data_IF_811594094141
#
_entry.id   IF_811594094141
#
_cell.length_a   1.000
_cell.length_b   1.000
_cell.length_c   1.000
_cell.angle_alpha   90.00
_cell.angle_beta   90.00
_cell.angle_gamma   90.00
#
_symmetry.space_group_name_H-M   'P 1'
#
loop_
_entity.id
_entity.type
_entity.pdbx_description
1 polymer ?
#
# COMPACT_ATOMS: atom_id res chain seq x y z
N UNK A 1 6.14 2.07 6.04
CA UNK A 1 6.24 1.36 5.08
C UNK A 1 4.95 1.36 4.17
N UNK A 2 4.86 1.94 3.35
CA UNK A 2 4.14 1.71 2.03
C UNK A 2 3.45 0.82 1.39
N UNK A 3 2.27 1.01 1.01
CA UNK A 3 2.16 -0.01 -0.28
C UNK A 3 1.40 1.24 -1.15
N UNK A 4 1.82 1.19 -2.78
CA UNK A 4 1.17 2.25 -3.33
C UNK A 4 0.15 1.64 -4.46
N UNK A 5 -0.46 1.57 -4.65
CA UNK A 5 -1.71 0.96 -5.47
C UNK A 5 -2.19 1.92 -7.06
N UNK A 6 -1.91 2.04 -7.74
CA UNK A 6 -2.34 2.36 -9.10
C UNK A 6 -3.62 1.74 -9.45
N UNK A 7 -4.87 3.04 -9.54
CA UNK A 7 -5.83 2.60 -10.45
C UNK A 7 -5.93 2.19 -11.68
N UNK A 8 -6.47 1.30 -12.19
CA UNK A 8 -6.78 0.79 -13.39
C UNK A 8 -6.86 1.56 -14.71
N UNK A 9 -5.45 1.33 -15.08
CA UNK A 9 -5.06 1.42 -16.37
C UNK A 9 -5.46 0.55 -17.47
N UNK A 10 -5.71 0.40 -18.75
CA UNK A 10 -5.49 -0.56 -19.51
C UNK A 10 -3.68 -0.45 -20.17
N UNK A 11 -2.86 -0.98 -19.15
CA UNK A 11 -2.13 -1.15 -19.52
C UNK A 11 -1.99 -2.08 -20.84
N UNK A 12 -1.59 -1.32 -22.13
CA UNK A 12 -1.45 -2.03 -23.39
C UNK A 12 -1.17 -3.30 -23.46
N UNK A 13 -0.44 -3.61 -22.44
CA UNK A 13 0.23 -5.36 -21.98
C UNK A 13 0.30 -5.41 -20.11
N UNK A 14 -1.28 -6.19 -20.41
CA UNK A 14 -1.26 -6.89 -18.69
C UNK A 14 -0.53 -8.21 -18.88
N UNK A 15 -0.02 -8.30 -19.99
CA UNK A 15 1.15 -9.83 -20.37
C UNK A 15 2.34 -9.00 -19.80
N UNK A 16 2.55 -8.50 -19.07
CA UNK A 16 3.68 -8.15 -18.62
C UNK A 16 4.22 -8.47 -17.43
N UNK A 17 4.31 -9.92 -16.97
CA UNK A 17 5.42 -10.41 -15.93
C UNK A 17 6.66 -9.46 -15.64
N UNK A 18 7.18 -8.93 -14.96
CA UNK A 18 8.22 -7.81 -14.86
C UNK A 18 9.57 -8.34 -15.52
N UNK A 19 9.87 -7.84 -16.98
CA UNK A 19 11.00 -8.54 -17.17
C UNK A 19 12.04 -8.48 -15.98
N UNK A 20 13.13 -9.67 -16.00
CA UNK A 20 14.68 -9.56 -15.55
C UNK A 20 15.08 -8.83 -15.03
N UNK A 21 15.38 -7.56 -15.91
CA UNK A 21 15.74 -6.32 -15.48
C UNK A 21 14.97 -5.12 -14.58
N UNK A 22 13.90 -5.27 -15.24
CA UNK A 22 13.22 -4.34 -14.17
C UNK A 22 12.69 -4.80 -12.49
N UNK A 23 12.61 -6.57 -12.59
CA UNK A 23 12.51 -7.13 -11.52
C UNK A 23 13.72 -6.99 -10.68
N UNK A 24 15.47 -7.03 -11.11
CA UNK A 24 16.75 -6.96 -10.72
C UNK A 24 16.83 -5.13 -10.08
N UNK A 25 16.10 -3.82 -10.91
CA UNK A 25 16.37 -2.96 -10.70
C UNK A 25 15.34 -2.72 -9.23
N UNK A 26 13.84 -3.27 -9.42
CA UNK A 26 13.24 -2.94 -8.06
C UNK A 26 13.68 -3.66 -6.82
N UNK A 27 14.61 -4.69 -6.75
CA UNK A 27 15.22 -5.28 -5.78
C UNK A 27 16.19 -4.92 -4.97
N UNK A 28 17.18 -4.09 -6.25
CA UNK A 28 18.38 -3.51 -5.83
C UNK A 28 17.66 -1.80 -5.34
N UNK A 29 16.83 -1.12 -5.32
CA UNK A 29 16.35 -0.04 -5.28
C UNK A 29 15.70 0.18 -4.50
N UNK A 30 14.54 -0.66 -4.18
CA UNK A 30 13.39 -0.78 -3.10
C UNK A 30 13.80 -1.58 -1.68
N UNK A 31 13.67 -1.02 -0.88
CA UNK A 31 13.83 -1.75 0.59
C UNK A 31 12.70 -1.76 1.26
N UNK A 32 12.47 -2.62 1.93
CA UNK A 32 11.30 -2.77 3.17
C UNK A 32 12.36 -2.17 4.38
N UNK A 33 11.12 -2.77 5.69
CA UNK A 33 11.82 -2.48 6.98
C UNK A 33 11.16 -3.59 7.87
N UNK A 34 11.86 -4.63 8.38
CA UNK A 34 11.60 -5.54 9.24
C UNK A 34 11.47 -4.97 11.28
N UNK A 35 10.44 -5.10 11.87
CA UNK A 35 10.96 -4.96 13.14
C UNK A 35 11.77 -6.35 13.53
N UNK A 36 12.83 -6.03 14.37
CA UNK A 36 14.23 -6.75 15.04
C UNK A 36 14.08 -7.35 16.35
N UNK A 37 13.51 -6.16 17.22
CA UNK A 37 12.75 -6.57 18.53
C UNK A 37 11.49 -6.60 18.54
N UNK A 38 11.37 -7.70 19.99
CA UNK A 38 9.56 -7.41 20.27
C UNK A 38 9.48 -6.41 21.54
N UNK A 39 9.03 -5.34 21.03
CA UNK A 39 8.74 -4.49 22.48
C UNK A 39 7.01 -4.36 22.84
N UNK A 40 6.97 -5.15 24.09
CA UNK A 40 5.55 -5.65 24.63
C UNK A 40 4.82 -4.06 24.49
N UNK A 41 3.40 -3.79 23.71
CA UNK A 41 2.45 -3.36 23.96
C UNK A 41 1.45 -3.53 24.76
N UNK A 42 0.68 -2.31 24.58
CA UNK A 42 -0.69 -2.34 25.55
C UNK A 42 -1.34 -3.84 25.62
N UNK A 43 -1.04 -4.41 24.27
CA UNK A 43 -1.80 -5.96 24.08
C UNK A 43 -0.41 -6.88 24.26
N UNK A 44 -0.72 -7.91 25.15
CA UNK A 44 0.66 -8.51 25.64
C UNK A 44 0.39 -9.60 24.46
N UNK A 45 0.05 -9.78 23.51
CA UNK A 45 0.27 -10.45 22.31
C UNK A 45 0.65 -9.59 21.07
N UNK A 46 0.82 -8.42 21.40
CA UNK A 46 1.75 -7.27 20.11
C UNK A 46 2.57 -6.83 20.41
N UNK A 47 3.42 -6.47 19.32
CA UNK A 47 4.35 -5.65 19.60
C UNK A 47 4.04 -4.02 19.73
N UNK A 48 5.19 -3.44 20.03
CA UNK A 48 4.88 -1.64 19.40
C UNK A 48 5.04 -1.53 18.29
N UNK A 49 5.41 -2.16 17.41
CA UNK A 49 5.54 -1.86 15.54
C UNK A 49 3.86 -2.52 15.39
N UNK A 50 2.97 -3.10 15.93
CA UNK A 50 1.74 -3.15 15.30
C UNK A 50 1.63 -4.58 15.10
N UNK A 51 2.79 -5.32 14.89
CA UNK A 51 2.76 -6.84 14.76
C UNK A 51 2.54 -7.39 15.64
N UNK A 52 1.63 -8.72 15.82
CA UNK A 52 1.40 -9.93 16.43
C UNK A 52 3.20 -10.37 16.90
N UNK A 53 2.77 -10.90 18.18
CA UNK A 53 4.34 -11.43 18.61
C UNK A 53 4.82 -12.91 17.86
N UNK A 54 3.83 -13.59 17.77
CA UNK A 54 4.20 -14.59 16.79
C UNK A 54 4.89 -14.68 15.42
N UNK A 55 4.19 -13.47 14.96
CA UNK A 55 4.96 -13.30 13.43
C UNK A 55 6.27 -11.92 13.42
N UNK A 56 6.89 -11.99 14.17
CA UNK A 56 7.97 -11.58 14.63
C UNK A 56 8.83 -12.97 13.98
N UNK A 57 9.43 -12.80 12.51
CA UNK A 57 10.38 -13.81 12.70
C UNK A 57 11.74 -13.96 13.02
N UNK A 58 11.91 -15.03 13.92
CA UNK A 58 13.14 -15.03 14.06
C UNK A 58 14.25 -14.61 13.01
N UNK A 59 15.37 -13.57 13.00
CA UNK A 59 16.21 -13.52 12.34
C UNK A 59 17.44 -14.41 12.34
N UNK A 60 17.35 -15.14 11.50
CA UNK A 60 18.12 -16.18 10.72
C UNK A 60 19.52 -16.07 11.51
N UNK A 61 20.11 -17.30 12.10
CA UNK A 61 21.86 -16.57 12.01
C UNK A 61 22.71 -16.98 10.81
N UNK A 62 22.87 -15.86 10.47
CA UNK A 62 23.56 -15.88 9.23
C UNK A 62 23.36 -14.84 8.04
N UNK A 63 22.54 -13.37 8.08
CA UNK A 63 22.31 -12.75 7.86
C UNK A 63 23.26 -11.31 8.07
N UNK A 64 24.25 -11.54 9.01
CA UNK A 64 25.23 -10.71 9.45
C UNK A 64 26.67 -10.84 8.94
N UNK A 65 26.85 -9.43 7.98
CA UNK A 65 28.37 -8.62 8.30
C UNK A 65 28.58 -8.39 9.96
N UNK A 66 29.73 -9.39 10.43
CA UNK A 66 30.08 -9.51 11.25
C UNK A 66 29.47 -8.20 12.71
N UNK A 67 29.57 -8.32 13.37
CA UNK A 67 28.98 -7.77 14.46
C UNK A 67 27.32 -7.55 14.78
N UNK A 68 26.90 -8.08 15.90
CA UNK A 68 25.48 -8.41 16.64
C UNK A 68 24.69 -9.74 16.08
N UNK A 69 25.13 -10.39 16.19
CA UNK A 69 24.32 -12.41 16.49
C UNK A 69 23.36 -12.01 17.65
N UNK A 70 22.59 -11.00 17.99
CA UNK A 70 21.95 -11.13 19.11
C UNK A 70 20.64 -12.35 18.76
N UNK A 71 19.98 -13.11 19.95
CA UNK A 71 18.94 -13.80 19.10
C UNK A 71 17.67 -12.78 19.43
N UNK A 72 16.54 -13.35 19.21
CA UNK A 72 15.58 -12.42 19.69
C UNK A 72 15.04 -12.38 20.96
N UNK A 73 16.26 -11.75 22.32
CA UNK A 73 16.20 -11.42 23.22
C UNK A 73 14.65 -10.85 23.50
N UNK A 74 14.11 -11.32 24.07
CA UNK A 74 12.92 -10.48 25.36
C UNK A 74 13.40 -9.76 25.98
N UNK A 75 14.11 -8.18 25.39
CA UNK A 75 15.04 -7.58 26.62
C UNK A 75 13.69 -7.37 27.29
N UNK A 76 13.57 -7.82 28.67
CA UNK A 76 13.26 -7.33 29.64
C UNK A 76 13.19 -5.73 29.99
N UNK A 77 12.63 -4.86 29.39
CA UNK A 77 13.06 -3.63 29.67
C UNK A 77 14.12 -2.91 29.30
N UNK A 78 14.69 -2.70 29.14
CA UNK A 78 15.89 -1.41 28.85
C UNK A 78 14.73 -0.26 28.88
N UNK A 79 15.44 0.97 29.64
CA UNK A 79 14.09 2.54 29.52
C UNK A 79 14.01 2.72 28.21
N UNK A 80 14.08 1.67 27.25
CA UNK A 80 14.27 2.53 25.42
C UNK A 80 12.45 2.70 25.26
N UNK A 81 12.46 3.40 24.41
CA UNK A 81 11.18 3.35 23.60
C UNK A 81 11.32 3.42 22.25
N UNK A 82 11.00 1.80 21.99
CA UNK A 82 10.57 1.67 20.71
C UNK A 82 10.42 2.68 19.54
N UNK A 83 11.36 2.58 18.60
CA UNK A 83 11.66 3.79 17.33
C UNK A 83 11.46 2.92 15.95
N UNK A 84 11.09 3.30 14.91
CA UNK A 84 11.58 2.56 13.88
C UNK A 84 13.35 2.76 13.39
N UNK A 85 13.71 3.69 13.36
CA UNK A 85 15.45 3.89 12.96
C UNK A 85 16.19 3.11 14.25
N UNK A 86 15.98 2.50 15.34
CA UNK A 86 16.75 2.14 15.96
C UNK A 86 16.35 0.54 15.96
N UNK A 87 14.93 -0.01 15.82
CA UNK A 87 14.33 -1.21 16.03
C UNK A 87 13.77 -2.22 15.32
N UNK A 88 14.07 -1.40 13.68
CA UNK A 88 13.69 -1.65 12.60
C UNK A 88 15.40 -1.94 11.41
N UNK A 89 15.15 -3.46 10.84
CA UNK A 89 16.25 -3.37 10.02
C UNK A 89 15.66 -3.18 8.82
N UNK A 90 16.81 -2.88 7.48
CA UNK A 90 16.35 -2.70 6.48
C UNK A 90 16.46 -4.10 5.60
N UNK A 91 15.72 -4.75 4.73
CA UNK A 91 15.52 -5.78 3.94
C UNK A 91 15.76 -5.13 1.80
N UNK A 92 15.72 -5.86 1.17
CA UNK A 92 15.68 -6.02 -0.32
C UNK A 92 14.01 -6.27 -0.20
N UNK A 93 13.03 -5.32 -0.96
CA UNK A 93 11.52 -5.63 -1.42
C UNK A 93 11.27 -6.92 -1.47
N UNK A 94 10.55 -7.19 -0.35
CA UNK A 94 9.80 -9.14 -1.33
C UNK A 94 7.96 -8.74 -1.58
N UNK A 95 7.94 -7.27 -1.72
CA UNK A 95 6.20 -7.58 -2.04
C UNK A 95 5.94 -6.55 -3.25
N UNK A 96 6.06 -6.91 -4.53
CA UNK A 96 5.48 -6.02 -5.69
C UNK A 96 4.98 -6.96 -6.22
N UNK A 97 3.62 -6.55 -6.81
CA UNK A 97 3.43 -6.94 -7.96
C UNK A 97 1.93 -6.71 -8.69
N UNK A 98 1.08 -7.07 -8.87
CA UNK A 98 -0.49 -6.90 -9.25
C UNK A 98 -1.24 -7.45 -8.59
N UNK A 99 -2.43 -6.63 -8.03
CA UNK A 99 -3.72 -7.02 -7.16
C UNK A 99 -4.64 -7.20 -8.22
N UNK A 100 -5.36 -8.27 -7.89
CA UNK A 100 -6.51 -8.33 -8.59
C UNK A 100 -7.70 -8.33 -7.55
N UNK A 101 -8.66 -7.24 -7.93
CA UNK A 101 -9.81 -7.21 -6.91
C UNK A 101 -11.02 -7.80 -7.79
N UNK A 102 -11.49 -8.64 -6.77
CA UNK A 102 -12.89 -9.82 -6.95
C UNK A 102 -13.94 -8.78 -6.82
N UNK A 103 -15.02 -8.71 -7.58
CA UNK A 103 -15.98 -8.40 -7.06
C UNK A 103 -16.99 -6.87 -7.88
N UNK A 104 -18.08 -7.41 -8.40
CA UNK A 104 -19.09 -6.41 -9.43
C UNK A 104 -19.30 -6.36 -10.78
N UNK A 105 -18.83 -7.44 -11.39
CA UNK A 105 -19.10 -8.28 -12.66
C UNK A 105 -17.86 -7.76 -14.01
N UNK A 106 -17.03 -6.80 -13.17
CA UNK A 106 -15.53 -6.57 -13.69
C UNK A 106 -14.37 -6.62 -12.76
N UNK A 107 -13.23 -7.42 -13.31
CA UNK A 107 -11.94 -7.52 -12.77
C UNK A 107 -10.98 -6.31 -12.77
N UNK A 108 -10.73 -5.77 -11.63
CA UNK A 108 -10.13 -4.37 -12.03
C UNK A 108 -8.60 -4.62 -11.39
N UNK A 109 -7.33 -4.54 -12.03
CA UNK A 109 -6.18 -4.67 -11.75
C UNK A 109 -5.39 -3.70 -11.01
N UNK A 110 -4.41 -3.89 -9.93
CA UNK A 110 -3.54 -2.57 -10.21
C UNK A 110 -2.19 -3.16 -9.65
N UNK A 111 -1.27 -2.42 -10.09
CA UNK A 111 -0.36 -2.25 -9.79
C UNK A 111 0.44 -2.06 -8.02
N UNK A 112 1.12 -3.11 -7.28
CA UNK A 112 1.51 -2.32 -6.15
C UNK A 112 3.00 -2.65 -5.58
N UNK A 113 3.86 -2.40 -4.63
CA UNK A 113 5.25 -2.28 -4.03
C UNK A 113 4.79 -1.79 -2.65
N UNK A 114 5.37 -2.53 -2.10
CA UNK A 114 5.73 -2.65 -0.43
C UNK A 114 7.10 -1.39 -0.68
N UNK A 115 7.37 -0.03 0.05
CA UNK A 115 8.41 0.07 0.29
C UNK A 115 8.86 1.11 1.89
N UNK A 116 10.41 0.95 1.92
CA UNK A 116 10.58 1.72 2.98
C UNK A 116 9.93 3.46 3.46
N UNK A 117 9.58 3.92 4.85
CA UNK A 117 9.66 5.03 4.72
C UNK A 117 10.47 6.53 3.87
N UNK A 118 12.16 5.63 4.06
CA UNK A 118 12.71 6.24 3.54
C UNK A 118 13.27 6.29 2.01
N UNK A 119 12.46 5.57 1.64
CA UNK A 119 12.31 5.65 -0.13
C UNK A 119 12.62 6.64 -0.54
N UNK A 120 13.70 7.36 -1.30
CA UNK A 120 13.65 8.72 -2.20
C UNK A 120 12.67 8.89 -3.25
N UNK A 121 11.50 10.16 -3.37
CA UNK A 121 10.60 10.23 -4.09
C UNK A 121 11.07 10.02 -5.50
N UNK A 122 12.23 10.33 -5.65
CA UNK A 122 12.78 9.74 -7.66
C UNK A 122 12.43 8.81 -7.92
N UNK A 123 12.94 7.96 -7.06
CA UNK A 123 12.89 6.02 -7.05
C UNK A 123 11.47 6.07 -7.58
N UNK A 124 10.22 6.35 -6.65
CA UNK A 124 8.95 6.00 -6.69
C UNK A 124 8.33 6.77 -7.75
N UNK A 125 8.84 8.04 -8.38
CA UNK A 125 8.69 8.88 -9.36
C UNK A 125 8.94 8.04 -10.67
N UNK A 126 10.61 7.61 -10.98
CA UNK A 126 10.83 6.49 -11.87
C UNK A 126 9.70 5.45 -12.10
N UNK A 127 9.88 4.56 -10.58
CA UNK A 127 8.84 3.18 -10.61
C UNK A 127 7.24 3.99 -11.66
N UNK A 128 6.90 4.64 -11.31
CA UNK A 128 5.57 5.35 -11.78
C UNK A 128 5.33 5.46 -12.97
N UNK A 129 6.78 6.55 -13.68
CA UNK A 129 6.37 6.98 -14.96
C UNK A 129 7.05 6.24 -16.17
N UNK A 130 8.00 5.44 -15.82
CA UNK A 130 9.36 4.65 -16.42
C UNK A 130 8.25 2.90 -16.46
N UNK A 131 8.67 2.57 -15.19
CA UNK A 131 7.98 0.82 -15.10
C UNK A 131 6.45 1.07 -15.31
N UNK A 132 5.62 1.59 -14.58
CA UNK A 132 4.18 1.40 -14.46
C UNK A 132 3.64 2.39 -15.67
N UNK A 133 4.79 2.91 -16.81
CA UNK A 133 4.43 3.84 -17.64
C UNK A 133 3.02 4.91 -17.33
N UNK A 134 2.59 5.60 -16.27
CA UNK A 134 1.93 6.75 -16.05
C UNK A 134 2.46 7.72 -16.48
N UNK A 135 1.31 8.19 -17.26
CA UNK A 135 1.43 9.87 -17.93
C UNK A 135 1.25 10.66 -16.84
N UNK A 136 3.01 11.48 -16.85
CA UNK A 136 3.57 12.57 -16.12
C UNK A 136 2.26 13.40 -15.72
N UNK A 137 1.81 14.10 -14.88
CA UNK A 137 0.51 14.68 -13.80
C UNK A 137 0.94 16.01 -14.68
N UNK A 138 -0.25 16.93 -15.05
CA UNK A 138 0.45 18.36 -15.06
C UNK A 138 -0.04 19.06 -13.59
N UNK A 139 -1.03 18.30 -12.64
CA UNK A 139 -1.72 18.45 -11.54
C UNK A 139 -1.92 17.33 -10.40
N UNK A 140 -1.20 17.54 -9.09
CA UNK A 140 -1.52 16.86 -8.14
C UNK A 140 -2.66 16.95 -7.11
N UNK A 141 -3.59 16.53 -7.09
CA UNK A 141 -5.27 16.78 -6.46
C UNK A 141 -4.70 15.16 -5.16
N UNK A 142 -3.90 15.98 -3.90
CA UNK A 142 -4.33 15.03 -2.50
C UNK A 142 -5.75 14.66 -1.85
N UNK A 143 -6.21 14.16 -1.38
CA UNK A 143 -7.26 14.23 -0.22
C UNK A 143 -6.83 12.51 0.55
N UNK A 144 -7.24 13.47 1.97
CA UNK A 144 -7.10 13.05 2.97
C UNK A 144 -8.30 12.94 4.30
N UNK A 145 -8.35 12.41 4.92
CA UNK A 145 -9.31 12.42 6.01
C UNK A 145 -9.42 11.69 7.30
N UNK A 146 -10.11 11.74 8.04
CA UNK A 146 -10.30 10.66 9.26
C UNK A 146 -10.52 9.34 8.97
N UNK A 147 -10.06 8.23 9.80
CA UNK A 147 -10.12 6.60 9.67
C UNK A 147 -11.56 6.49 10.19
N UNK A 148 -12.41 7.58 10.49
CA UNK A 148 -13.43 6.88 11.29
C UNK A 148 -14.67 7.23 10.24
N UNK A 149 -15.45 6.10 9.78
CA UNK A 149 -16.88 5.84 8.92
C UNK A 149 -17.76 6.36 9.35
N UNK A 150 -17.77 7.34 8.20
CA UNK A 150 -19.55 8.16 8.33
C UNK A 150 -20.55 7.99 6.70
N UNK A 151 -21.36 8.31 6.92
CA UNK A 151 -22.41 8.43 5.56
C UNK A 151 -22.63 9.48 4.86
N UNK A 152 -22.32 10.38 4.13
CA UNK A 152 -22.33 11.63 3.52
C UNK A 152 -23.54 11.39 2.83
N UNK A 153 -24.63 12.44 3.04
CA UNK A 153 -25.50 12.65 2.52
C UNK A 153 -25.95 12.26 0.76
N UNK A 154 -26.65 11.79 0.31
CA UNK A 154 -26.84 11.14 -1.00
C UNK A 154 -26.11 12.54 -2.18
N UNK A 155 -27.19 13.73 -1.76
CA UNK A 155 -26.62 14.99 -2.81
C UNK A 155 -25.05 15.53 -2.51
N UNK A 156 -24.62 15.13 -1.42
CA UNK A 156 -23.33 15.87 -1.10
C UNK A 156 -22.30 14.57 -1.59
N UNK A 157 -22.80 13.39 -1.79
CA UNK A 157 -21.67 12.16 -2.62
C UNK A 157 -21.74 12.47 -3.53
N UNK A 158 -22.98 12.58 -3.87
CA UNK A 158 -22.70 12.56 -5.45
C UNK A 158 -21.99 13.82 -6.17
N UNK A 159 -22.08 15.57 -5.36
CA UNK A 159 -21.59 16.70 -6.09
C UNK A 159 -19.94 16.03 -5.55
N UNK A 160 -19.66 15.81 -4.72
CA UNK A 160 -18.42 15.21 -4.27
C UNK A 160 -17.11 14.52 -5.27
N UNK A 161 -18.35 13.55 -5.57
CA UNK A 161 -18.03 12.15 -6.54
C UNK A 161 -17.50 12.69 -8.06
N UNK A 162 -18.81 13.68 -8.34
CA UNK A 162 -18.97 13.94 -9.52
C UNK A 162 -17.66 15.25 -10.06
N UNK A 163 -17.53 15.95 -8.82
CA UNK A 163 -16.92 17.22 -9.06
C UNK A 163 -15.14 17.02 -9.11
N UNK A 164 -14.61 15.68 -7.98
CA UNK A 164 -13.23 15.30 -8.12
C UNK A 164 -13.17 14.37 -9.03
N UNK A 165 -13.55 13.35 -10.00
CA UNK A 165 -13.61 12.95 -10.94
C UNK A 165 -13.58 14.19 -12.18
N UNK A 166 -14.63 14.67 -12.23
CA UNK A 166 -14.67 15.67 -13.65
C UNK A 166 -13.10 16.74 -13.15
N UNK A 167 -12.36 17.19 -12.35
CA UNK A 167 -11.22 18.05 -12.25
C UNK A 167 -10.02 17.04 -12.24
N UNK A 168 -10.18 15.64 -12.23
CA UNK A 168 -9.22 15.01 -12.20
C UNK A 168 -9.01 14.46 -13.81
N UNK A 169 -9.95 14.20 -14.82
CA UNK A 169 -10.23 13.84 -16.13
C UNK A 169 -9.80 15.22 -17.04
N UNK A 170 -10.27 16.87 -16.37
CA UNK A 170 -10.02 17.86 -17.10
C UNK A 170 -8.71 18.10 -16.95
N UNK A 171 -8.28 18.07 -16.38
CA UNK A 171 -6.67 18.05 -16.24
C UNK A 171 -5.56 17.45 -16.55
N UNK A 172 -6.43 16.29 -16.33
CA UNK A 172 -5.53 15.04 -16.47
C UNK A 172 -4.33 14.89 -14.92
N UNK A 173 -4.80 15.11 -13.71
CA UNK A 173 -4.39 15.17 -12.69
C UNK A 173 -4.11 13.68 -12.15
N UNK A 174 -3.65 13.32 -11.11
CA UNK A 174 -3.22 12.04 -10.58
C UNK A 174 -4.02 12.49 -9.20
N UNK A 175 -4.36 11.73 -8.81
CA UNK A 175 -5.17 11.80 -7.42
C UNK A 175 -4.04 10.57 -6.19
N UNK A 176 -4.30 11.53 -5.08
CA UNK A 176 -3.25 10.72 -4.06
C UNK A 176 -4.40 10.76 -2.81
N UNK A 177 -4.18 9.49 -2.29
CA UNK A 177 -5.10 9.05 -1.54
C UNK A 177 -4.25 7.61 -0.16
N UNK A 178 -4.98 7.61 1.03
CA UNK A 178 -4.85 7.04 2.12
C UNK A 178 -4.79 5.67 1.51
N UNK A 179 -5.51 5.43 0.46
CA UNK A 179 -5.29 3.75 -0.14
C UNK A 179 -6.04 2.55 0.66
N UNK A 180 -6.53 3.31 1.67
CA UNK A 180 -7.03 2.44 2.67
C UNK A 180 -8.77 2.66 2.78
N UNK A 181 -9.79 1.57 2.87
CA UNK A 181 -11.14 2.02 2.67
C UNK A 181 -11.25 2.44 4.26
N UNK A 182 -11.58 3.38 4.52
CA UNK A 182 -11.75 3.92 5.50
C UNK A 182 -12.19 5.71 5.65
N UNK A 183 -12.97 6.23 6.02
CA UNK A 183 -13.40 7.42 6.13
C UNK A 183 -13.86 8.10 4.67
N UNK A 184 -12.97 9.43 4.70
CA UNK A 184 -13.25 10.66 3.05
C UNK A 184 -12.87 9.41 2.44
N UNK A 185 -11.61 8.14 2.27
CA UNK A 185 -11.35 7.78 1.48
C UNK A 185 -12.15 6.54 0.97
N UNK A 186 -12.97 5.98 1.53
CA UNK A 186 -13.89 5.48 0.80
C UNK A 186 -15.03 5.84 -0.24
N UNK A 187 -15.20 7.04 -0.16
CA UNK A 187 -16.34 8.03 -0.75
C UNK A 187 -15.44 8.17 -2.12
N UNK A 188 -13.99 8.18 -1.86
CA UNK A 188 -13.11 8.41 -3.52
C UNK A 188 -13.41 7.60 -4.26
N UNK A 189 -13.09 6.01 -3.05
CA UNK A 189 -12.94 4.92 -3.99
C UNK A 189 -14.23 4.85 -4.61
N UNK A 190 -15.83 5.30 -3.99
CA UNK A 190 -16.70 4.86 -4.64
C UNK A 190 -17.36 6.13 -5.68
N UNK A 191 -16.78 6.86 -6.07
CA UNK A 191 -16.77 8.00 -7.09
C UNK A 191 -15.58 7.58 -8.38
N UNK A 192 -14.39 6.83 -8.18
CA UNK A 192 -13.54 6.31 -9.01
C UNK A 192 -14.22 5.15 -9.35
N UNK A 193 -14.97 4.36 -8.93
CA UNK A 193 -16.01 3.18 -9.16
C UNK A 193 -16.85 3.37 -10.13
N UNK A 194 -17.63 4.74 -9.53
CA UNK A 194 -18.37 4.46 -10.48
C UNK A 194 -18.66 5.30 -11.80
N UNK A 195 -16.98 5.99 -11.63
CA UNK A 195 -16.90 6.55 -13.33
C UNK A 195 -16.10 5.41 -13.81
N UNK A 196 -15.20 4.25 -13.69
CA UNK A 196 -15.03 3.43 -14.12
C UNK A 196 -16.05 2.76 -14.63
N UNK A 197 -17.08 2.46 -14.42
CA UNK A 197 -17.97 1.53 -14.54
C UNK A 197 -19.23 1.94 -16.16
N UNK A 198 -19.24 3.92 -15.93
CA UNK A 198 -19.78 4.56 -17.24
C UNK A 198 -19.16 4.82 -17.61
N UNK A 199 -17.51 5.09 -17.84
CA UNK A 199 -17.11 5.55 -18.89
C UNK A 199 -15.70 4.77 -18.98
N UNK A 200 -15.04 5.54 -20.76
CA UNK A 200 -13.81 5.53 -20.63
C UNK A 200 -12.76 6.11 -20.50
N UNK A 201 -13.18 7.47 -19.91
CA UNK A 201 -12.19 8.44 -19.25
C UNK A 201 -11.16 7.34 -18.29
N UNK A 202 -10.12 8.27 -18.57
CA UNK A 202 -8.92 7.36 -17.06
C UNK A 202 -8.66 8.77 -16.29
N UNK A 203 -9.21 7.96 -14.75
CA UNK A 203 -8.31 8.40 -13.66
C UNK A 203 -7.28 8.19 -12.97
N UNK A 204 -6.12 8.41 -13.41
CA UNK A 204 -5.33 8.00 -12.25
C UNK A 204 -5.42 8.39 -10.76
N UNK A 205 -5.27 7.15 -10.07
CA UNK A 205 -5.01 7.39 -8.68
C UNK A 205 -4.01 6.68 -7.86
N UNK A 206 -3.73 7.33 -6.96
CA UNK A 206 -2.74 6.40 -6.51
C UNK A 206 -3.02 6.49 -4.73
N UNK A 207 -2.95 4.52 -4.47
CA UNK A 207 -3.46 4.76 -2.79
C UNK A 207 -2.41 4.58 -1.59
N UNK A 208 -1.94 4.97 -1.40
CA UNK A 208 -0.58 4.95 0.30
C UNK A 208 -0.87 4.53 1.41
N UNK A 209 -0.98 3.80 1.68
CA UNK A 209 -1.37 2.84 2.63
C UNK A 209 -0.53 2.21 3.75
N UNK A 210 -0.66 2.33 5.34
CA UNK A 210 0.70 1.92 6.34
C UNK A 210 0.39 0.42 5.69
N UNK A 211 1.71 -0.53 5.80
CA UNK A 211 1.84 -1.98 5.71
C UNK A 211 0.96 -2.50 6.57
N UNK A 212 0.88 -2.14 7.97
CA UNK A 212 0.59 -2.68 9.39
C UNK A 212 -0.23 -2.32 9.44
N UNK A 213 -1.42 -1.73 8.81
CA UNK A 213 -2.40 -1.91 9.33
C UNK A 213 -3.65 -2.96 7.91
N UNK A 214 -2.88 -3.28 7.09
CA UNK A 214 -3.73 -4.11 6.25
C UNK A 214 -3.56 -5.47 6.69
N UNK A 215 -5.18 -5.74 6.42
CA UNK A 215 -5.64 -7.09 6.64
C UNK A 215 -4.86 -8.23 5.61
N UNK A 216 -4.77 -9.35 5.57
CA UNK A 216 -4.34 -10.43 4.57
C UNK A 216 -2.89 -10.00 4.11
N UNK A 217 -2.33 -9.27 4.32
CA UNK A 217 -1.18 -8.48 3.93
C UNK A 217 0.08 -9.67 3.42
N UNK A 218 -0.13 -10.74 4.23
CA UNK A 218 0.71 -12.16 3.98
C UNK A 218 0.20 -12.62 2.47
N UNK A 219 -0.41 -12.17 1.75
CA UNK A 219 -1.17 -12.74 0.33
C UNK A 219 0.09 -11.63 -0.48
N UNK A 220 0.08 -10.33 0.00
CA UNK A 220 0.89 -9.70 -1.16
C UNK A 220 2.49 -9.93 -0.89
N UNK A 221 3.25 -10.66 -0.18
CA UNK A 221 4.36 -11.23 0.08
C UNK A 221 4.55 -12.05 -1.01
N UNK A 222 5.91 -11.53 -2.17
CA UNK A 222 6.66 -12.65 -2.89
C UNK A 222 6.71 -11.64 -4.09
N UNK A 223 7.86 -11.79 -4.86
CA UNK A 223 7.93 -11.28 -5.94
C UNK A 223 7.34 -11.15 -7.41
N UNK A 224 6.82 -10.30 -7.73
CA UNK A 224 6.16 -10.46 -9.36
C UNK A 224 4.51 -11.02 -8.61
N UNK A 225 4.45 -11.24 -7.90
CA UNK A 225 2.86 -11.98 -7.35
C UNK A 225 2.11 -11.32 -7.95
N UNK A 226 1.37 -12.19 -8.75
CA UNK A 226 -0.04 -11.82 -9.34
C UNK A 226 -1.34 -12.89 -8.44
N UNK A 227 -1.25 -11.63 -7.18
CA UNK A 227 -2.05 -11.88 -5.93
C UNK A 227 -3.72 -11.60 -5.91
N UNK A 228 -4.37 -13.10 -6.26
CA UNK A 228 -5.79 -12.82 -6.17
C UNK A 228 -6.26 -12.34 -4.45
N UNK A 229 -6.33 -11.28 -4.23
CA UNK A 229 -6.94 -10.43 -3.48
C UNK A 229 -8.15 -10.69 -3.26
N UNK A 230 -8.93 -12.10 -2.52
CA UNK A 230 -10.23 -11.81 -2.33
C UNK A 230 -10.42 -10.96 -0.81
N UNK A 231 -10.68 -9.57 -1.86
CA UNK A 231 -11.66 -8.63 -1.12
C UNK A 231 -12.78 -9.01 -0.93
N UNK A 232 -13.24 -9.71 0.20
CA UNK A 232 -14.97 -9.64 0.62
C UNK A 232 -15.66 -8.48 0.50
N UNK A 233 -15.44 -7.64 -0.23
CA UNK A 233 -16.34 -6.84 -0.65
C UNK A 233 -16.32 -5.71 -1.92
N UNK A 234 -17.12 -6.16 -2.80
CA UNK A 234 -17.38 -5.72 -4.02
C UNK A 234 -16.66 -4.30 -4.22
N UNK A 235 -15.53 -4.08 -4.94
CA UNK A 235 -15.46 -3.29 -6.08
C UNK A 235 -14.68 -2.09 -5.38
N UNK A 236 -13.94 -1.80 -4.50
CA UNK A 236 -13.16 -0.52 -3.98
C UNK A 236 -12.05 -0.97 -4.68
N UNK A 237 -11.25 0.20 -5.27
CA UNK A 237 -9.70 -0.02 -5.23
C UNK A 237 -8.94 0.99 -3.96
N UNK A 238 -9.45 0.10 -3.10
CA UNK A 238 -8.60 0.53 -1.18
C UNK A 238 -8.53 -0.49 -0.95
N UNK A 239 -7.32 -0.98 -0.13
CA UNK A 239 -7.37 -1.66 0.43
C UNK A 239 -8.00 -1.76 1.81
N UNK A 240 -8.44 -3.21 2.27
CA UNK A 240 -8.99 -3.03 4.16
C UNK A 240 -7.54 -3.13 5.00
N UNK A 241 -8.26 -2.84 5.98
CA UNK A 241 -7.50 -1.98 7.35
C UNK A 241 -8.40 -3.09 8.17
N UNK A 242 -7.36 -3.26 9.33
CA UNK A 242 -7.76 -4.53 10.44
C UNK A 242 -8.57 -3.65 11.53
N UNK A 243 -9.65 -4.09 12.06
CA UNK A 243 -10.13 -3.21 13.23
C UNK A 243 -9.21 -3.03 14.01
N UNK A 244 -9.30 -1.63 14.50
CA UNK A 244 -8.55 -0.60 15.88
C UNK A 244 -9.60 -0.85 17.00
N UNK A 245 -9.07 -1.74 17.75
CA UNK A 245 -9.68 -2.11 19.05
C UNK A 245 -8.58 -0.33 19.74
N UNK A 246 -9.49 0.41 20.00
CA UNK A 246 -9.20 1.62 20.42
C UNK A 246 -8.63 1.47 22.10
#
# INVERSE_FOLDING_TARGET
>A
MLIILTGPHKVKKFHVLWDSAQRAWIERTFLKRECIHIFPGKDPTRCACGQLVTHHVAIPPGASSLEEAAPLVQIDAPNDKWSVIKHTRTYPTDSFGIIEFQGGGFMNKAMYIRVSYDTKPDNLLHLMVKDWQLELPTLLISVHGGLQNFDLQPKLKQVFGKGLIKAAVTTGAWIFTGGVNTGVIRHVGDALKDHSSKSRGKVCAIGIAPWGILENKEDLIGKDVRSRLICMFSGMQTLKCGSFSR
#
